data_IF_739293413233
#
_entry.id   IF_739293413233
#
_cell.length_a   1.000
_cell.length_b   1.000
_cell.length_c   1.000
_cell.angle_alpha   90.00
_cell.angle_beta   90.00
_cell.angle_gamma   90.00
#
_symmetry.space_group_name_H-M   'P 1'
#
loop_
_entity.id
_entity.type
_entity.pdbx_description
1 polymer ?
#
# COMPACT_ATOMS: atom_id res chain seq x y z
N UNK A 1 31.64 10.12 -52.12
CA UNK A 1 31.48 9.99 -51.05
C UNK A 1 30.24 8.74 -50.74
N UNK A 2 30.45 8.01 -50.65
CA UNK A 2 29.39 6.43 -49.61
C UNK A 2 30.16 5.82 -48.49
N UNK A 3 31.83 5.94 -48.61
CA UNK A 3 32.09 5.08 -47.46
C UNK A 3 32.17 5.17 -46.13
N UNK A 4 31.69 6.84 -46.04
CA UNK A 4 31.93 6.90 -44.53
C UNK A 4 30.34 6.57 -43.90
N UNK A 5 29.09 6.95 -44.52
CA UNK A 5 27.96 6.52 -43.91
C UNK A 5 27.45 5.02 -43.95
N UNK A 6 27.84 4.04 -44.38
CA UNK A 6 27.84 2.22 -44.55
C UNK A 6 28.82 2.57 -42.96
N UNK A 7 29.73 3.31 -42.29
CA UNK A 7 30.73 2.94 -40.88
C UNK A 7 29.60 3.32 -40.11
N UNK A 8 29.41 4.74 -40.05
CA UNK A 8 28.39 5.41 -39.12
C UNK A 8 27.12 4.24 -38.79
N UNK A 9 26.24 3.94 -39.88
CA UNK A 9 25.07 2.78 -39.70
C UNK A 9 25.91 1.63 -38.94
N UNK A 10 26.52 0.84 -39.39
CA UNK A 10 27.05 0.11 -38.51
C UNK A 10 26.88 0.00 -36.74
N UNK A 11 27.85 1.32 -37.03
CA UNK A 11 27.69 1.75 -35.21
C UNK A 11 27.02 2.32 -34.51
N UNK A 12 25.83 2.56 -35.08
CA UNK A 12 24.39 2.92 -34.56
C UNK A 12 23.81 1.43 -34.24
N UNK A 13 23.86 0.57 -35.24
CA UNK A 13 23.35 -1.07 -34.89
C UNK A 13 23.99 -1.62 -33.71
N UNK A 14 25.72 -1.41 -33.40
CA UNK A 14 26.26 -1.85 -32.38
C UNK A 14 26.16 -1.31 -31.02
N UNK A 15 25.76 -0.16 -31.12
CA UNK A 15 25.26 0.66 -29.62
C UNK A 15 23.91 -0.08 -29.44
N UNK A 16 23.26 -0.36 -30.59
CA UNK A 16 21.75 -0.66 -29.99
C UNK A 16 21.64 -2.26 -29.77
N UNK A 17 22.56 -2.85 -29.96
CA UNK A 17 22.66 -4.92 -29.58
C UNK A 17 23.53 -4.61 -28.34
N UNK A 18 24.41 -3.23 -27.93
CA UNK A 18 25.51 -4.01 -26.80
C UNK A 18 24.52 -3.25 -25.59
N UNK A 19 23.22 -1.93 -25.72
CA UNK A 19 22.17 -1.74 -24.60
C UNK A 19 21.49 -2.98 -24.49
N UNK A 20 21.52 -4.13 -24.30
CA UNK A 20 20.46 -5.18 -24.45
C UNK A 20 20.87 -6.08 -23.53
N UNK A 21 22.15 -5.60 -23.28
CA UNK A 21 22.54 -6.74 -22.13
C UNK A 21 22.75 -6.39 -21.17
N UNK A 22 22.43 -5.30 -20.57
CA UNK A 22 22.52 -4.56 -19.34
C UNK A 22 21.58 -4.42 -18.26
N UNK A 23 20.22 -5.44 -18.77
CA UNK A 23 19.18 -5.75 -18.64
C UNK A 23 18.61 -6.99 -17.73
N UNK A 24 20.18 -7.80 -17.08
CA UNK A 24 19.20 -8.81 -16.74
C UNK A 24 19.93 -9.52 -15.84
N UNK A 25 20.24 -8.52 -14.99
CA UNK A 25 20.75 -8.88 -13.28
C UNK A 25 19.87 -8.15 -12.17
N UNK A 26 19.87 -9.53 -11.78
CA UNK A 26 18.95 -9.30 -10.27
C UNK A 26 17.38 -9.96 -10.11
N UNK A 27 17.45 -11.36 -10.30
CA UNK A 27 16.11 -11.63 -9.34
C UNK A 27 16.56 -13.60 -10.01
N UNK A 28 16.79 -13.82 -8.43
CA UNK A 28 16.61 -15.03 -7.66
C UNK A 28 17.78 -15.94 -7.60
N UNK A 29 19.01 -15.69 -7.18
CA UNK A 29 19.69 -17.20 -6.36
C UNK A 29 18.94 -17.48 -5.17
N UNK A 30 18.03 -18.57 -5.27
CA UNK A 30 18.06 -19.08 -3.51
C UNK A 30 16.81 -20.80 -4.60
N UNK A 31 17.50 -21.41 -4.69
CA UNK A 31 16.93 -22.72 -4.72
C UNK A 31 18.82 -24.02 -5.31
N UNK A 32 18.84 -24.13 -4.15
CA UNK A 32 19.48 -25.76 -3.75
C UNK A 32 19.21 -25.77 -2.22
N UNK A 33 19.04 -27.05 -1.12
CA UNK A 33 19.01 -28.10 -2.12
C UNK A 33 18.22 -28.64 -0.82
N UNK A 34 17.31 -30.07 -1.58
CA UNK A 34 16.60 -30.98 -0.89
C UNK A 34 17.38 -32.06 -1.01
N UNK A 35 17.82 -32.93 -0.01
CA UNK A 35 17.83 -34.74 -0.25
C UNK A 35 18.12 -34.72 1.11
N UNK A 36 17.48 -35.70 2.01
CA UNK A 36 17.68 -36.62 2.67
C UNK A 36 16.51 -36.84 3.68
N UNK A 37 15.78 -37.47 3.95
CA UNK A 37 14.83 -38.58 4.72
C UNK A 37 15.20 -38.52 6.21
N UNK A 38 14.33 -38.97 7.04
CA UNK A 38 14.30 -40.00 7.74
C UNK A 38 14.89 -40.01 9.20
N UNK A 39 14.05 -39.68 10.77
CA UNK A 39 13.76 -40.73 11.44
C UNK A 39 13.44 -39.92 12.51
N UNK A 40 12.15 -40.67 12.81
CA UNK A 40 11.44 -40.67 14.42
C UNK A 40 13.10 -40.89 15.65
N UNK A 41 12.81 -39.56 16.34
CA UNK A 41 13.34 -39.77 17.39
C UNK A 41 13.59 -38.55 18.68
N UNK A 42 12.15 -38.53 19.86
CA UNK A 42 12.32 -38.23 20.81
C UNK A 42 13.20 -38.32 21.42
N UNK A 43 14.29 -37.57 23.03
CA UNK A 43 13.29 -36.94 23.48
C UNK A 43 14.33 -35.51 24.10
N UNK A 44 14.01 -34.40 24.70
CA UNK A 44 14.17 -34.00 25.92
C UNK A 44 13.74 -32.67 26.63
N UNK A 45 13.21 -33.34 27.88
CA UNK A 45 13.06 -32.04 28.84
C UNK A 45 13.69 -30.70 29.05
N UNK A 46 12.79 -29.61 29.21
CA UNK A 46 13.14 -28.41 29.88
C UNK A 46 11.75 -27.68 30.54
N UNK A 47 10.90 -28.48 31.47
CA UNK A 47 10.45 -27.93 32.74
C UNK A 47 9.49 -26.91 32.67
N UNK A 48 8.12 -27.64 32.74
CA UNK A 48 6.88 -26.93 33.31
C UNK A 48 7.50 -26.76 35.01
N UNK A 49 6.95 -25.86 35.58
CA UNK A 49 6.32 -25.56 36.89
C UNK A 49 4.88 -25.69 37.55
N UNK A 50 4.15 -26.26 37.08
CA UNK A 50 2.63 -25.48 37.58
C UNK A 50 2.53 -26.73 38.95
N UNK A 51 2.10 -25.85 40.33
CA UNK A 51 1.92 -26.56 41.37
C UNK A 51 0.37 -26.62 41.04
N UNK A 52 0.47 -27.78 41.07
CA UNK A 52 -1.32 -28.02 41.31
C UNK A 52 -1.72 -29.06 42.60
N UNK A 53 -2.53 -28.88 43.35
CA UNK A 53 -3.75 -29.38 43.96
C UNK A 53 -5.07 -28.81 44.01
N UNK A 54 -6.39 -29.33 43.93
CA UNK A 54 -6.45 -30.58 43.78
C UNK A 54 -8.19 -30.91 43.24
N UNK A 55 -8.47 -31.61 42.57
CA UNK A 55 -9.79 -32.47 42.70
C UNK A 55 -10.75 -31.99 41.82
N UNK A 56 -11.51 -32.62 41.06
CA UNK A 56 -13.08 -32.72 40.49
C UNK A 56 -13.40 -32.57 39.31
N UNK A 57 -13.14 -33.39 38.43
CA UNK A 57 -14.39 -33.83 37.58
C UNK A 57 -15.43 -32.61 37.08
N UNK A 58 -16.06 -32.77 36.25
CA UNK A 58 -16.93 -33.35 35.13
C UNK A 58 -17.86 -31.91 34.68
N UNK A 59 -18.60 -32.04 33.82
CA UNK A 59 -19.69 -31.98 32.85
C UNK A 59 -20.70 -30.50 32.89
N UNK A 60 -20.39 -29.37 31.80
CA UNK A 60 -21.43 -28.87 31.25
C UNK A 60 -22.61 -28.17 32.38
N UNK A 61 -22.20 -26.86 32.91
CA UNK A 61 -22.72 -25.71 32.16
C UNK A 61 -22.56 -24.57 31.70
N UNK A 62 -22.68 -24.12 30.83
CA UNK A 62 -22.32 -22.71 30.27
C UNK A 62 -22.77 -21.67 31.25
N UNK A 63 -21.86 -21.46 32.12
CA UNK A 63 -22.09 -19.81 32.92
C UNK A 63 -21.46 -18.94 32.08
N UNK A 64 -22.39 -17.91 31.25
CA UNK A 64 -22.37 -16.55 30.27
C UNK A 64 -22.48 -15.40 31.87
N UNK A 65 -20.95 -15.83 32.44
CA UNK A 65 -20.83 -14.55 32.71
C UNK A 65 -19.25 -14.05 31.86
N UNK A 66 -20.39 -12.99 31.63
CA UNK A 66 -19.71 -11.94 30.89
C UNK A 66 -18.34 -10.99 31.67
N UNK A 67 -17.63 -11.71 32.04
CA UNK A 67 -16.37 -10.97 33.06
C UNK A 67 -15.23 -11.67 31.70
N UNK A 68 -15.05 -10.94 30.84
CA UNK A 68 -13.90 -11.13 30.18
C UNK A 68 -12.68 -11.30 31.61
N UNK A 69 -12.01 -12.18 32.01
CA UNK A 69 -10.79 -12.56 32.68
C UNK A 69 -9.81 -11.63 32.25
N UNK A 70 -9.63 -11.32 30.98
CA UNK A 70 -8.61 -10.76 30.15
C UNK A 70 -8.83 -8.96 30.78
N UNK A 71 -10.07 -8.70 30.75
CA UNK A 71 -10.47 -6.96 30.91
C UNK A 71 -9.97 -6.56 32.22
N UNK A 72 -9.20 -7.10 33.25
CA UNK A 72 -9.22 -5.99 34.50
C UNK A 72 -7.84 -6.23 34.48
N UNK A 73 -6.44 -6.73 33.84
CA UNK A 73 -5.55 -6.23 33.56
C UNK A 73 -5.53 -4.83 32.84
N UNK A 74 -6.06 -5.08 31.71
CA UNK A 74 -6.04 -3.68 30.62
C UNK A 74 -7.17 -2.89 30.96
N UNK A 75 -7.79 -2.68 31.85
CA UNK A 75 -8.84 -2.08 32.20
C UNK A 75 -8.35 -0.58 31.70
N UNK A 76 -8.88 0.30 30.91
CA UNK A 76 -8.81 1.29 30.45
C UNK A 76 -7.51 2.08 29.85
N UNK A 77 -7.19 0.95 29.34
CA UNK A 77 -5.92 1.29 28.08
C UNK A 77 -6.44 1.05 26.69
N UNK A 78 -6.28 1.68 25.94
CA UNK A 78 -6.22 1.73 24.40
C UNK A 78 -5.62 0.18 23.65
N UNK A 79 -7.04 -0.26 23.12
CA UNK A 79 -6.54 -1.31 22.47
C UNK A 79 -6.15 -1.07 20.90
N UNK A 80 -5.10 -1.69 20.12
CA UNK A 80 -4.75 -1.68 18.62
C UNK A 80 -4.19 -2.58 17.91
N UNK A 81 -4.68 -3.37 16.98
CA UNK A 81 -4.69 -4.44 16.53
C UNK A 81 -4.83 -6.02 17.31
N UNK A 82 -3.47 -6.91 17.01
CA UNK A 82 -4.35 -8.11 18.12
C UNK A 82 -3.41 -8.51 19.24
N UNK A 83 -4.18 -8.05 20.49
CA UNK A 83 -3.11 -8.36 21.39
C UNK A 83 -2.19 -7.64 22.24
N UNK A 84 -2.79 -5.72 21.68
CA UNK A 84 -1.76 -4.98 21.74
C UNK A 84 -2.28 -3.59 22.47
N UNK A 85 -2.19 -3.26 23.74
CA UNK A 85 -2.82 -1.99 24.96
C UNK A 85 -1.84 -1.49 25.39
N UNK A 86 -2.02 -0.26 25.28
CA UNK A 86 -1.50 1.09 25.56
C UNK A 86 -2.34 2.26 26.81
N UNK A 87 -1.12 2.26 27.29
CA UNK A 87 -1.47 2.69 28.65
C UNK A 87 -2.07 4.75 27.68
N UNK A 88 -2.91 4.93 29.12
CA UNK A 88 -3.28 6.71 28.62
C UNK A 88 -2.43 7.13 28.77
N UNK A 89 -2.22 8.73 27.62
CA UNK A 89 -1.16 9.39 27.21
C UNK A 89 -0.19 8.41 26.24
N UNK A 90 -0.26 7.49 25.55
CA UNK A 90 0.44 7.22 24.71
C UNK A 90 -0.50 7.52 23.33
N UNK A 91 0.94 8.20 22.31
CA UNK A 91 0.27 8.55 20.91
C UNK A 91 1.18 7.22 20.04
N UNK A 92 -0.15 7.38 19.08
CA UNK A 92 0.14 6.13 17.73
C UNK A 92 -0.21 7.24 16.44
N UNK A 93 0.50 6.85 15.18
CA UNK A 93 -0.16 7.62 14.05
C UNK A 93 -1.26 5.67 13.28
N UNK A 94 -1.68 6.44 13.16
CA UNK A 94 -2.70 5.50 11.95
C UNK A 94 -3.02 6.36 10.43
N UNK A 95 -1.69 6.29 9.41
CA UNK A 95 -1.97 6.99 8.23
C UNK A 95 -2.05 8.19 8.55
N UNK A 96 -3.11 8.92 8.35
CA UNK A 96 -3.19 10.30 8.59
C UNK A 96 -3.36 11.11 10.00
N UNK A 97 -4.15 10.49 10.83
CA UNK A 97 -4.30 10.66 11.82
C UNK A 97 -3.08 10.57 13.25
N UNK A 98 -2.83 11.15 14.18
CA UNK A 98 -2.39 11.28 15.29
C UNK A 98 -3.55 11.11 16.43
N UNK A 99 -3.24 9.73 17.07
CA UNK A 99 -4.38 8.91 17.70
C UNK A 99 -3.16 9.38 19.13
N UNK A 100 -4.06 10.08 20.14
CA UNK A 100 -3.60 9.95 21.59
C UNK A 100 -4.86 8.99 22.34
N UNK A 101 -4.37 7.77 23.50
CA UNK A 101 -4.98 7.35 24.17
C UNK A 101 -5.25 8.11 25.36
N UNK A 102 -6.91 8.22 25.41
CA UNK A 102 -7.14 8.79 26.85
C UNK A 102 -7.75 7.95 27.78
N UNK A 103 -8.14 8.27 29.15
CA UNK A 103 -8.35 7.57 30.08
C UNK A 103 -10.04 6.62 29.34
N UNK A 104 -9.89 5.46 30.34
CA UNK A 104 -11.32 5.06 29.81
C UNK A 104 -10.93 4.23 28.35
N UNK A 105 -9.84 3.90 27.95
CA UNK A 105 -9.70 3.08 26.62
C UNK A 105 -10.15 4.03 25.96
N UNK A 106 -10.06 4.87 25.64
CA UNK A 106 -10.68 5.79 24.32
C UNK A 106 -9.96 6.06 23.38
N UNK A 107 -9.23 5.77 21.67
CA UNK A 107 -8.64 6.71 21.31
C UNK A 107 -8.89 8.52 20.93
N UNK A 108 -8.40 9.29 21.30
CA UNK A 108 -9.02 10.45 20.59
C UNK A 108 -7.87 10.84 19.31
N UNK A 109 -8.36 10.39 18.38
CA UNK A 109 -7.81 10.23 17.01
C UNK A 109 -8.01 11.74 16.05
N UNK A 110 -7.28 12.64 15.73
CA UNK A 110 -7.06 14.12 15.12
C UNK A 110 -6.31 14.06 13.89
N UNK A 111 -6.75 14.37 12.60
CA UNK A 111 -5.92 14.78 11.56
C UNK A 111 -4.29 16.01 12.26
N UNK A 112 -3.57 14.79 11.44
CA UNK A 112 -1.60 16.09 11.82
C UNK A 112 -1.58 16.00 10.67
N UNK A 113 -1.54 17.03 9.69
CA UNK A 113 -1.38 18.19 8.73
C UNK A 113 0.12 18.02 8.10
N UNK A 114 1.24 17.90 9.60
CA UNK A 114 2.12 17.45 8.52
C UNK A 114 2.81 15.80 8.07
N UNK A 115 1.84 14.67 8.14
CA UNK A 115 1.96 13.56 7.80
C UNK A 115 0.74 13.16 6.66
N UNK A 116 0.20 14.20 6.28
CA UNK A 116 -0.27 13.77 5.38
C UNK A 116 -0.52 14.34 3.72
N UNK A 117 0.82 13.72 3.56
CA UNK A 117 1.03 14.15 1.81
C UNK A 117 0.65 13.27 1.14
N UNK A 118 -0.84 12.50 1.44
CA UNK A 118 -1.17 11.10 0.76
C UNK A 118 -2.22 12.02 -0.05
N UNK A 119 -1.82 12.69 -1.71
CA UNK A 119 -3.18 12.90 -2.38
C UNK A 119 -3.81 11.68 -2.65
N UNK A 120 -5.12 11.22 -3.13
CA UNK A 120 -5.87 10.17 -3.40
C UNK A 120 -6.67 10.41 -4.31
N UNK A 121 -6.67 9.71 -5.73
CA UNK A 121 -7.14 9.24 -6.70
C UNK A 121 -8.22 8.37 -6.70
N UNK A 122 -9.40 8.32 -6.51
CA UNK A 122 -9.94 6.91 -6.12
C UNK A 122 -9.63 6.04 -5.06
N UNK A 123 -9.31 5.37 -5.29
CA UNK A 123 -8.78 4.24 -4.45
C UNK A 123 -7.25 4.12 -4.17
N UNK A 124 -6.41 5.20 -4.88
CA UNK A 124 -5.28 4.89 -5.43
C UNK A 124 -4.35 6.16 -4.80
N UNK A 125 -3.12 6.15 -4.14
CA UNK A 125 -2.69 7.01 -3.59
C UNK A 125 -1.57 7.85 -4.70
N UNK A 126 -1.25 9.07 -4.94
CA UNK A 126 -0.62 9.68 -5.79
C UNK A 126 0.14 10.90 -5.49
N UNK A 127 0.97 10.94 -6.04
CA UNK A 127 2.31 12.30 -5.83
C UNK A 127 1.80 13.33 -6.79
N UNK A 128 0.94 14.76 -5.97
CA UNK A 128 0.85 15.60 -6.74
C UNK A 128 1.81 16.81 -7.46
N UNK A 129 3.46 15.90 -7.03
CA UNK A 129 4.27 16.83 -7.72
C UNK A 129 4.38 16.40 -8.64
N UNK A 130 4.38 15.07 -9.14
CA UNK A 130 4.89 14.37 -10.54
C UNK A 130 3.25 13.60 -11.30
N UNK A 131 2.06 13.69 -10.56
CA UNK A 131 1.08 13.32 -11.14
C UNK A 131 -0.18 14.04 -10.92
N UNK A 132 -0.83 13.41 -11.94
CA UNK A 132 -2.00 14.49 -11.85
C UNK A 132 -3.38 13.43 -12.04
N UNK A 133 -4.78 13.68 -11.17
CA UNK A 133 -5.81 12.56 -11.24
C UNK A 133 -6.95 12.98 -11.61
N UNK A 134 -7.40 12.46 -13.35
CA UNK A 134 -8.38 12.65 -13.77
C UNK A 134 -9.29 11.87 -13.37
N UNK A 135 -10.32 12.43 -12.85
CA UNK A 135 -11.69 11.38 -12.51
C UNK A 135 -11.57 10.17 -11.59
N UNK A 136 -10.48 9.73 -11.04
CA UNK A 136 -10.34 8.63 -10.30
C UNK A 136 -9.29 7.41 -11.23
N UNK A 137 -8.88 8.11 -12.53
CA UNK A 137 -7.75 7.47 -13.24
C UNK A 137 -5.92 8.74 -12.71
N UNK A 138 -5.07 8.08 -12.11
CA UNK A 138 -3.68 8.61 -12.59
C UNK A 138 -2.94 8.70 -13.61
N UNK A 139 -2.66 9.98 -13.44
CA UNK A 139 -1.49 9.93 -14.74
C UNK A 139 -0.30 10.95 -14.21
N UNK A 140 1.02 10.66 -15.00
CA UNK A 140 2.32 11.35 -15.22
C UNK A 140 1.75 13.06 -15.94
N UNK A 141 2.04 13.88 -14.96
CA UNK A 141 2.41 15.13 -15.54
C UNK A 141 3.28 15.54 -16.51
N UNK A 142 2.45 15.81 -17.58
CA UNK A 142 3.29 16.31 -18.63
C UNK A 142 2.45 17.70 -19.27
N UNK A 143 3.62 18.41 -19.78
CA UNK A 143 3.27 20.01 -20.15
C UNK A 143 2.13 19.71 -21.02
N UNK A 144 1.54 20.73 -20.90
CA UNK A 144 0.47 20.82 -22.37
C UNK A 144 -0.65 19.75 -22.25
N UNK A 145 -0.71 18.68 -20.74
CA UNK A 145 -1.70 18.13 -20.93
C UNK A 145 -2.70 18.28 -19.64
N UNK A 146 -3.93 18.27 -19.90
CA UNK A 146 -4.78 18.48 -19.22
C UNK A 146 -6.18 17.00 -18.76
N UNK A 147 -6.86 17.47 -17.87
CA UNK A 147 -8.04 16.11 -17.58
C UNK A 147 -9.44 16.57 -18.60
N UNK A 148 -10.15 16.08 -19.05
CA UNK A 148 -11.38 16.59 -19.37
C UNK A 148 -12.15 15.17 -18.93
N UNK A 149 -12.79 15.21 -17.84
CA UNK A 149 -13.45 14.31 -16.76
C UNK A 149 -12.60 12.50 -16.77
N UNK A 150 -12.95 11.98 -17.21
CA UNK A 150 -12.01 10.37 -17.36
C UNK A 150 -10.26 10.22 -18.46
N UNK A 151 -10.43 11.52 -19.25
CA UNK A 151 -9.48 11.79 -20.76
C UNK A 151 -8.65 12.56 -19.61
N UNK A 152 -7.35 12.12 -20.07
CA UNK A 152 -6.04 12.32 -20.05
C UNK A 152 -5.60 13.34 -21.45
N UNK A 153 -5.61 14.52 -21.94
CA UNK A 153 -5.41 14.46 -23.30
C UNK A 153 -4.54 15.86 -23.50
N UNK A 154 -3.62 15.84 -24.47
CA UNK A 154 -3.11 16.92 -25.05
C UNK A 154 -3.85 18.14 -25.72
N UNK A 155 -3.33 19.02 -24.52
CA UNK A 155 -4.37 20.86 -24.89
C UNK A 155 -3.57 21.01 -26.23
N UNK A 156 -2.37 20.65 -26.92
CA UNK A 156 -1.97 21.31 -28.32
C UNK A 156 -2.77 21.05 -29.37
N UNK A 157 -3.09 19.99 -29.49
CA UNK A 157 -3.95 18.95 -30.42
C UNK A 157 -5.61 19.17 -30.42
N UNK A 158 -6.12 18.70 -28.83
CA UNK A 158 -7.39 18.82 -28.40
C UNK A 158 -7.75 19.78 -27.72
N UNK A 159 -8.98 19.57 -27.71
CA UNK A 159 -10.00 20.33 -26.31
C UNK A 159 -10.91 19.63 -26.03
N UNK A 160 -11.34 19.96 -24.95
CA UNK A 160 -12.30 19.62 -23.71
C UNK A 160 -13.93 19.76 -24.73
N UNK A 161 -14.76 19.19 -24.72
CA UNK A 161 -15.94 19.75 -24.43
C UNK A 161 -17.08 18.98 -23.43
N UNK A 162 -17.92 20.03 -23.28
CA UNK A 162 -19.01 18.99 -21.97
C UNK A 162 -18.21 18.46 -20.94
N UNK A 163 -16.45 18.99 -20.37
CA UNK A 163 -16.48 18.06 -19.20
C UNK A 163 -16.07 16.92 -19.61
N UNK A 164 -16.20 16.09 -20.59
CA UNK A 164 -16.26 14.47 -20.41
C UNK A 164 -15.72 14.03 -21.91
N UNK A 165 -15.67 14.83 -22.95
CA UNK A 165 -15.45 14.56 -24.15
C UNK A 165 -14.16 15.17 -24.99
N UNK A 166 -13.17 14.36 -25.48
CA UNK A 166 -12.31 15.04 -26.13
C UNK A 166 -11.88 15.50 -27.71
N UNK A 167 -12.16 16.63 -27.97
CA UNK A 167 -12.40 16.85 -29.57
C UNK A 167 -11.45 17.18 -30.16
N UNK A 168 -10.79 17.41 -31.37
CA UNK A 168 -9.87 17.95 -31.95
C UNK A 168 -9.91 19.44 -31.76
N UNK A 169 -8.56 20.22 -31.68
CA UNK A 169 -8.94 21.54 -31.54
C UNK A 169 -10.01 22.89 -32.19
N UNK A 170 -10.05 22.37 -33.64
CA UNK A 170 -10.56 23.13 -34.41
C UNK A 170 -12.38 22.30 -34.37
N UNK A 171 -12.55 21.11 -34.00
CA UNK A 171 -13.87 20.74 -34.03
C UNK A 171 -15.01 21.10 -33.27
N UNK A 172 -16.35 21.98 -33.30
CA UNK A 172 -17.50 22.15 -33.32
C UNK A 172 -17.75 21.40 -31.75
N UNK A 173 -17.84 22.21 -30.51
CA UNK A 173 -18.37 21.10 -29.25
C UNK A 173 -19.47 21.63 -29.40
N UNK A 174 -20.64 20.72 -29.77
CA UNK A 174 -22.39 20.71 -29.31
C UNK A 174 -22.42 21.62 -27.80
N UNK A 175 -22.76 22.73 -27.88
CA UNK A 175 -22.99 23.10 -26.68
C UNK A 175 -24.09 22.32 -26.32
N UNK A 176 -24.32 22.08 -25.43
CA UNK A 176 -25.43 20.93 -24.95
C UNK A 176 -26.00 22.14 -23.67
N UNK A 177 -26.96 22.03 -24.57
CA UNK A 177 -27.93 23.56 -23.54
C UNK A 177 -28.70 22.49 -22.70
N UNK A 178 -28.03 22.37 -21.47
CA UNK A 178 -28.53 21.85 -20.18
C UNK A 178 -29.93 22.93 -19.75
#
# INVERSE_FOLDING_TARGET
MTSKIIAVLCLFLAVSFAVREEYDTQMEDYASSNDETYSDEKPAKAKKTVIEDTGSETSALVQQDSGDMDADEHKGFCHWGIAVWYKPGFQIRCNCMRCTCKEGGVWNCGYHFAYCPYYYCGNQIYNPASQICCCGKIHDKKSNHACCGYFYYNTRVSKCCNYYSVKPRKANCPRDRV
#
